data_IF_916798493651
#
_entry.id   IF_916798493651
#
_cell.length_a   1.000
_cell.length_b   1.000
_cell.length_c   1.000
_cell.angle_alpha   90.00
_cell.angle_beta   90.00
_cell.angle_gamma   90.00
#
_symmetry.space_group_name_H-M   'P 1'
#
loop_
_entity.id
_entity.type
_entity.pdbx_description
1 polymer ?
2 non-polymer ?
3 water ?
#
# COMPACT_ATOMS: atom_id res chain seq x y z
N UNK A 34 10.06 -14.10 -8.42
CA UNK A 34 9.88 -15.22 -9.40
C UNK A 34 8.70 -16.10 -9.04
N UNK A 35 8.45 -16.30 -7.74
CA UNK A 35 7.49 -17.27 -7.14
C UNK A 35 6.05 -16.79 -7.33
N UNK A 36 5.12 -17.74 -7.44
CA UNK A 36 3.68 -17.54 -7.77
C UNK A 36 2.85 -17.22 -6.52
N UNK A 37 3.36 -17.55 -5.31
CA UNK A 37 2.61 -17.46 -4.05
C UNK A 37 2.10 -16.05 -3.81
N UNK A 38 2.99 -15.07 -3.98
CA UNK A 38 2.67 -13.62 -3.85
C UNK A 38 1.61 -13.25 -4.90
N UNK A 39 1.70 -13.81 -6.11
CA UNK A 39 0.74 -13.53 -7.22
C UNK A 39 -0.64 -14.09 -6.87
N UNK A 40 -0.69 -15.29 -6.31
CA UNK A 40 -1.95 -15.94 -5.86
C UNK A 40 -2.58 -15.10 -4.74
N UNK A 41 -1.77 -14.67 -3.76
CA UNK A 41 -2.27 -13.84 -2.64
C UNK A 41 -2.90 -12.57 -3.22
N UNK A 42 -2.19 -11.86 -4.09
CA UNK A 42 -2.67 -10.60 -4.73
C UNK A 42 -3.96 -10.86 -5.53
N UNK A 43 -3.94 -11.89 -6.37
CA UNK A 43 -5.09 -12.19 -7.26
C UNK A 43 -6.31 -12.56 -6.42
N UNK A 44 -6.14 -13.24 -5.28
CA UNK A 44 -7.28 -13.71 -4.43
C UNK A 44 -7.83 -12.59 -3.56
N UNK A 45 -7.14 -11.44 -3.47
CA UNK A 45 -7.64 -10.20 -2.82
C UNK A 45 -8.68 -9.58 -3.77
N UNK A 46 -9.97 -9.78 -3.48
CA UNK A 46 -11.10 -9.36 -4.34
C UNK A 46 -11.21 -7.83 -4.30
N UNK A 47 -11.02 -7.23 -3.13
CA UNK A 47 -11.05 -5.75 -2.97
C UNK A 47 -9.99 -5.18 -3.91
N UNK A 48 -8.75 -5.67 -3.82
CA UNK A 48 -7.63 -5.19 -4.66
C UNK A 48 -8.01 -5.37 -6.14
N UNK A 49 -8.30 -6.62 -6.55
CA UNK A 49 -8.31 -6.99 -7.98
C UNK A 49 -9.59 -6.49 -8.65
N UNK A 50 -10.75 -6.57 -7.97
CA UNK A 50 -12.04 -6.01 -8.47
C UNK A 50 -12.04 -4.48 -8.50
N UNK A 51 -11.36 -3.78 -7.59
CA UNK A 51 -11.17 -2.30 -7.66
C UNK A 51 -10.49 -1.94 -8.99
N UNK A 52 -9.40 -2.62 -9.31
CA UNK A 52 -8.64 -2.35 -10.56
C UNK A 52 -9.55 -2.69 -11.76
N UNK A 53 -10.22 -3.85 -11.69
CA UNK A 53 -11.12 -4.29 -12.78
C UNK A 53 -12.22 -3.23 -12.98
N UNK A 54 -12.88 -2.83 -11.89
CA UNK A 54 -14.01 -1.87 -11.91
C UNK A 54 -13.50 -0.57 -12.51
N UNK A 55 -12.35 -0.09 -12.06
CA UNK A 55 -11.77 1.16 -12.60
C UNK A 55 -11.66 1.06 -14.13
N UNK A 56 -11.03 -0.02 -14.61
CA UNK A 56 -10.66 -0.13 -16.04
C UNK A 56 -11.93 -0.34 -16.87
N UNK A 57 -12.79 -1.28 -16.48
CA UNK A 57 -14.00 -1.66 -17.27
C UNK A 57 -15.04 -0.53 -17.24
N UNK A 58 -15.15 0.23 -16.15
CA UNK A 58 -16.21 1.26 -16.01
C UNK A 58 -15.72 2.61 -16.52
N UNK A 59 -14.45 2.72 -16.92
CA UNK A 59 -13.87 3.96 -17.52
C UNK A 59 -13.09 3.60 -18.78
N UNK A 60 -13.72 2.93 -19.78
CA UNK A 60 -12.98 2.43 -20.94
C UNK A 60 -12.45 3.55 -21.83
N UNK A 61 -13.03 4.76 -21.75
CA UNK A 61 -12.55 5.96 -22.49
C UNK A 61 -11.08 6.25 -22.10
N UNK A 62 -10.62 5.80 -20.94
CA UNK A 62 -9.23 6.08 -20.50
C UNK A 62 -8.26 5.18 -21.28
N UNK A 63 -8.74 4.03 -21.74
CA UNK A 63 -7.91 2.96 -22.36
C UNK A 63 -8.11 2.88 -23.88
N UNK A 64 -9.31 3.20 -24.37
CA UNK A 64 -9.74 3.07 -25.78
C UNK A 64 -8.63 3.59 -26.70
N UNK A 65 -8.01 2.72 -27.49
CA UNK A 65 -6.98 3.05 -28.52
C UNK A 65 -5.79 3.76 -27.88
N UNK A 66 -5.50 3.50 -26.60
CA UNK A 66 -4.33 4.14 -25.93
C UNK A 66 -3.18 3.13 -25.87
N UNK A 67 -1.97 3.66 -25.69
CA UNK A 67 -0.75 2.87 -25.38
C UNK A 67 -0.60 2.82 -23.86
N UNK A 68 -0.60 1.64 -23.29
CA UNK A 68 -0.62 1.43 -21.81
C UNK A 68 0.67 0.72 -21.39
N UNK A 69 1.25 1.18 -20.28
CA UNK A 69 2.42 0.55 -19.63
C UNK A 69 2.01 0.02 -18.24
N UNK A 70 2.17 -1.29 -18.03
CA UNK A 70 1.89 -2.00 -16.75
C UNK A 70 3.24 -2.26 -16.07
N UNK A 71 3.59 -1.45 -15.07
CA UNK A 71 4.88 -1.53 -14.33
C UNK A 71 4.79 -2.66 -13.31
N UNK A 72 5.62 -3.68 -13.44
CA UNK A 72 5.60 -4.87 -12.55
C UNK A 72 4.33 -5.67 -12.73
N UNK A 73 4.11 -6.17 -13.94
CA UNK A 73 2.79 -6.69 -14.40
C UNK A 73 2.47 -8.04 -13.79
N UNK A 74 3.44 -8.74 -13.21
CA UNK A 74 3.16 -10.07 -12.62
C UNK A 74 2.57 -11.02 -13.64
N UNK A 75 1.43 -11.64 -13.32
CA UNK A 75 0.68 -12.57 -14.20
C UNK A 75 0.05 -11.83 -15.40
N UNK A 76 0.03 -10.48 -15.40
CA UNK A 76 -0.47 -9.67 -16.53
C UNK A 76 -1.97 -9.38 -16.50
N UNK A 77 -2.65 -9.65 -15.38
CA UNK A 77 -4.13 -9.46 -15.24
C UNK A 77 -4.50 -8.01 -15.57
N UNK A 78 -3.77 -7.02 -15.05
CA UNK A 78 -4.13 -5.60 -15.30
C UNK A 78 -3.90 -5.28 -16.78
N UNK A 79 -2.89 -5.91 -17.41
CA UNK A 79 -2.60 -5.74 -18.85
C UNK A 79 -3.77 -6.28 -19.65
N UNK A 80 -4.30 -7.43 -19.23
CA UNK A 80 -5.47 -8.04 -19.92
C UNK A 80 -6.71 -7.17 -19.68
N UNK A 81 -6.96 -6.66 -18.47
CA UNK A 81 -8.14 -5.78 -18.27
C UNK A 81 -8.05 -4.60 -19.26
N UNK A 82 -6.87 -4.00 -19.41
CA UNK A 82 -6.64 -2.81 -20.27
C UNK A 82 -6.87 -3.18 -21.73
N UNK A 83 -6.42 -4.35 -22.19
CA UNK A 83 -6.69 -4.83 -23.56
C UNK A 83 -8.20 -5.01 -23.72
N UNK A 84 -8.87 -5.63 -22.75
CA UNK A 84 -10.34 -5.82 -22.84
C UNK A 84 -11.05 -4.45 -22.93
N UNK A 85 -10.56 -3.41 -22.24
CA UNK A 85 -11.20 -2.07 -22.25
C UNK A 85 -10.90 -1.33 -23.57
N UNK A 86 -10.09 -1.89 -24.46
CA UNK A 86 -9.89 -1.38 -25.82
C UNK A 86 -8.53 -0.76 -26.07
N UNK A 87 -7.53 -1.02 -25.21
CA UNK A 87 -6.15 -0.53 -25.39
C UNK A 87 -5.66 -0.89 -26.80
N UNK A 88 -4.97 0.03 -27.47
CA UNK A 88 -4.32 -0.26 -28.78
C UNK A 88 -3.13 -1.19 -28.55
N UNK A 89 -2.35 -0.94 -27.49
CA UNK A 89 -1.10 -1.66 -27.16
C UNK A 89 -0.87 -1.60 -25.64
N UNK A 90 -0.53 -2.74 -25.04
CA UNK A 90 -0.16 -2.82 -23.59
C UNK A 90 1.24 -3.41 -23.48
N UNK A 91 2.17 -2.67 -22.88
CA UNK A 91 3.53 -3.14 -22.53
C UNK A 91 3.54 -3.55 -21.07
N UNK A 92 3.65 -4.84 -20.81
CA UNK A 92 3.76 -5.41 -19.45
C UNK A 92 5.21 -5.69 -19.15
N UNK A 93 5.74 -5.04 -18.12
CA UNK A 93 7.17 -5.16 -17.73
C UNK A 93 7.22 -5.80 -16.34
N UNK A 94 7.95 -6.92 -16.21
CA UNK A 94 8.30 -7.53 -14.91
C UNK A 94 9.76 -8.00 -14.94
N UNK A 95 10.48 -7.79 -13.84
CA UNK A 95 11.93 -8.15 -13.70
C UNK A 95 12.07 -9.64 -13.34
N UNK A 96 11.03 -10.27 -12.83
CA UNK A 96 11.15 -11.63 -12.24
C UNK A 96 10.68 -12.69 -13.24
N UNK A 97 10.88 -13.95 -12.87
CA UNK A 97 10.55 -15.19 -13.66
C UNK A 97 9.06 -15.21 -14.01
N UNK A 98 8.21 -14.51 -13.23
CA UNK A 98 6.74 -14.56 -13.42
C UNK A 98 6.44 -14.10 -14.85
N UNK A 99 7.30 -13.30 -15.46
CA UNK A 99 7.01 -12.76 -16.82
C UNK A 99 6.84 -13.91 -17.81
N UNK A 100 7.55 -15.04 -17.65
CA UNK A 100 7.44 -16.21 -18.55
C UNK A 100 6.04 -16.80 -18.46
N UNK A 101 5.45 -16.84 -17.25
CA UNK A 101 4.05 -17.29 -17.05
C UNK A 101 3.08 -16.29 -17.70
N UNK A 102 3.37 -14.98 -17.64
CA UNK A 102 2.52 -13.93 -18.23
C UNK A 102 2.49 -14.13 -19.75
N UNK A 103 3.65 -14.42 -20.36
CA UNK A 103 3.77 -14.70 -21.82
C UNK A 103 2.80 -15.81 -22.20
N UNK A 104 2.77 -16.90 -21.43
CA UNK A 104 1.88 -18.06 -21.68
C UNK A 104 0.42 -17.68 -21.43
N UNK A 105 0.18 -16.89 -20.38
CA UNK A 105 -1.21 -16.50 -20.00
C UNK A 105 -1.79 -15.62 -21.11
N UNK A 106 -0.99 -14.69 -21.64
CA UNK A 106 -1.43 -13.73 -22.70
C UNK A 106 -1.74 -14.50 -23.99
N UNK A 107 -0.97 -15.53 -24.32
CA UNK A 107 -1.21 -16.44 -25.48
C UNK A 107 -2.47 -17.26 -25.22
N UNK A 108 -2.64 -17.79 -24.00
CA UNK A 108 -3.83 -18.60 -23.62
C UNK A 108 -5.11 -17.77 -23.79
N UNK A 109 -5.03 -16.44 -23.64
CA UNK A 109 -6.21 -15.54 -23.82
C UNK A 109 -6.15 -14.81 -25.17
N UNK A 110 -5.23 -15.19 -26.07
CA UNK A 110 -5.17 -14.67 -27.46
C UNK A 110 -5.02 -13.14 -27.50
N UNK A 111 -4.15 -12.57 -26.66
CA UNK A 111 -3.97 -11.10 -26.57
C UNK A 111 -2.54 -10.71 -26.97
N UNK A 112 -1.78 -11.63 -27.56
CA UNK A 112 -0.34 -11.40 -27.89
C UNK A 112 -0.24 -10.31 -28.97
N UNK A 113 -1.31 -10.06 -29.74
CA UNK A 113 -1.34 -8.98 -30.77
C UNK A 113 -1.57 -7.61 -30.10
N UNK A 114 -2.07 -7.57 -28.86
CA UNK A 114 -2.30 -6.30 -28.09
C UNK A 114 -1.24 -6.13 -26.99
N UNK A 115 -0.87 -7.20 -26.28
CA UNK A 115 0.01 -7.12 -25.08
C UNK A 115 1.42 -7.65 -25.42
N UNK A 116 2.45 -6.80 -25.35
CA UNK A 116 3.88 -7.21 -25.43
C UNK A 116 4.47 -7.25 -24.01
N UNK A 117 5.10 -8.38 -23.66
CA UNK A 117 5.74 -8.60 -22.35
C UNK A 117 7.26 -8.50 -22.48
N UNK A 118 7.91 -7.74 -21.59
CA UNK A 118 9.37 -7.43 -21.57
C UNK A 118 9.90 -7.80 -20.17
N UNK A 119 10.88 -8.69 -20.11
CA UNK A 119 11.52 -9.12 -18.83
C UNK A 119 12.64 -8.15 -18.49
N UNK A 120 12.66 -7.65 -17.25
CA UNK A 120 13.73 -6.77 -16.73
C UNK A 120 13.18 -5.70 -15.79
N UNK A 121 14.09 -4.97 -15.16
CA UNK A 121 13.76 -3.79 -14.33
C UNK A 121 13.20 -2.75 -15.28
N UNK A 122 12.13 -2.06 -14.88
CA UNK A 122 11.56 -0.94 -15.69
C UNK A 122 12.64 0.14 -15.86
N UNK A 123 13.64 0.17 -14.99
CA UNK A 123 14.74 1.19 -15.03
C UNK A 123 15.77 0.84 -16.11
N UNK A 124 15.73 -0.38 -16.65
CA UNK A 124 16.79 -0.91 -17.55
C UNK A 124 16.24 -1.29 -18.93
N UNK A 125 15.00 -1.82 -19.01
CA UNK A 125 14.46 -2.47 -20.25
C UNK A 125 14.39 -1.45 -21.39
N UNK A 126 14.44 -1.95 -22.61
CA UNK A 126 14.19 -1.18 -23.85
C UNK A 126 12.71 -1.36 -24.21
N UNK A 127 11.96 -0.26 -24.27
CA UNK A 127 10.54 -0.25 -24.72
C UNK A 127 10.53 0.03 -26.22
N UNK A 128 9.61 -0.58 -26.99
CA UNK A 128 9.48 -0.28 -28.41
C UNK A 128 8.74 1.04 -28.71
N UNK A 129 8.50 1.88 -27.71
CA UNK A 129 7.86 3.22 -27.89
C UNK A 129 8.68 4.24 -27.12
N UNK A 130 8.63 5.51 -27.52
CA UNK A 130 9.24 6.65 -26.79
C UNK A 130 8.37 6.93 -25.56
N UNK A 131 7.05 7.03 -25.74
CA UNK A 131 6.09 7.52 -24.73
C UNK A 131 4.90 6.55 -24.63
N UNK A 132 4.13 6.68 -23.54
CA UNK A 132 2.86 5.93 -23.30
C UNK A 132 1.80 6.93 -22.86
N UNK A 133 0.53 6.60 -23.05
CA UNK A 133 -0.62 7.48 -22.72
C UNK A 133 -1.02 7.28 -21.25
N UNK A 134 -0.98 6.04 -20.81
CA UNK A 134 -1.45 5.60 -19.46
C UNK A 134 -0.39 4.70 -18.85
N UNK A 135 -0.12 4.89 -17.56
CA UNK A 135 0.66 3.93 -16.73
C UNK A 135 -0.30 3.35 -15.70
N UNK A 136 -0.30 2.03 -15.55
CA UNK A 136 -1.05 1.35 -14.47
C UNK A 136 -0.05 0.49 -13.72
N UNK A 137 -0.32 0.24 -12.44
CA UNK A 137 0.59 -0.51 -11.55
C UNK A 137 -0.14 -0.81 -10.25
N UNK A 138 0.21 -1.93 -9.65
CA UNK A 138 -0.10 -2.18 -8.22
C UNK A 138 1.24 -2.28 -7.51
N UNK A 139 1.65 -1.19 -6.85
CA UNK A 139 3.03 -0.97 -6.36
C UNK A 139 3.05 -0.91 -4.82
N UNK A 140 1.87 -0.96 -4.20
CA UNK A 140 1.62 -0.62 -2.77
C UNK A 140 2.12 -1.74 -1.84
N UNK A 141 2.84 -1.34 -0.80
CA UNK A 141 3.29 -2.25 0.28
C UNK A 141 2.46 -2.08 1.54
N UNK A 142 2.76 -2.89 2.55
CA UNK A 142 2.23 -2.70 3.92
C UNK A 142 2.46 -1.24 4.29
N UNK A 143 1.49 -0.62 4.96
CA UNK A 143 1.55 0.82 5.34
C UNK A 143 1.87 1.67 4.11
N UNK A 144 1.41 1.19 2.93
CA UNK A 144 1.65 1.80 1.60
C UNK A 144 3.11 1.69 1.16
N UNK A 145 4.07 2.07 2.00
CA UNK A 145 5.45 2.34 1.54
C UNK A 145 6.46 1.25 1.94
N UNK A 146 6.10 0.23 2.73
CA UNK A 146 7.06 -0.86 3.03
C UNK A 146 7.20 -1.77 1.81
N UNK A 147 8.42 -1.88 1.27
CA UNK A 147 8.76 -2.76 0.11
C UNK A 147 7.77 -2.43 -1.02
N UNK A 148 7.55 -1.14 -1.25
CA UNK A 148 6.67 -0.62 -2.33
C UNK A 148 7.51 -0.45 -3.60
N UNK A 149 6.83 -0.40 -4.74
CA UNK A 149 7.44 -0.28 -6.09
C UNK A 149 7.27 1.16 -6.59
N UNK A 150 6.79 2.07 -5.75
CA UNK A 150 6.40 3.41 -6.23
C UNK A 150 7.59 4.12 -6.88
N UNK A 151 8.80 3.91 -6.35
CA UNK A 151 10.06 4.49 -6.93
C UNK A 151 10.12 4.16 -8.43
N UNK A 152 9.86 2.91 -8.77
CA UNK A 152 9.97 2.38 -10.16
C UNK A 152 8.84 2.97 -11.02
N UNK A 153 7.62 3.06 -10.46
CA UNK A 153 6.43 3.68 -11.12
C UNK A 153 6.78 5.14 -11.44
N UNK A 154 7.39 5.83 -10.49
CA UNK A 154 7.75 7.26 -10.65
C UNK A 154 8.85 7.40 -11.71
N UNK A 155 9.82 6.47 -11.75
CA UNK A 155 10.86 6.47 -12.81
C UNK A 155 10.18 6.33 -14.18
N UNK A 156 9.25 5.38 -14.29
CA UNK A 156 8.46 5.10 -15.52
C UNK A 156 7.66 6.35 -15.91
N UNK A 157 7.05 7.01 -14.94
CA UNK A 157 6.28 8.26 -15.17
C UNK A 157 7.21 9.32 -15.78
N UNK A 158 8.33 9.61 -15.13
CA UNK A 158 9.21 10.75 -15.49
C UNK A 158 9.80 10.48 -16.88
N UNK A 159 10.07 9.22 -17.22
CA UNK A 159 10.76 8.85 -18.49
C UNK A 159 9.75 8.61 -19.62
N UNK A 160 8.60 7.97 -19.38
CA UNK A 160 7.78 7.38 -20.47
C UNK A 160 6.40 8.02 -20.63
N UNK A 161 5.89 8.78 -19.65
CA UNK A 161 4.50 9.28 -19.81
C UNK A 161 4.49 10.45 -20.80
N UNK A 162 3.67 10.34 -21.84
CA UNK A 162 3.39 11.43 -22.79
C UNK A 162 2.85 12.65 -22.03
N UNK A 163 3.12 13.86 -22.53
CA UNK A 163 2.53 15.13 -22.06
C UNK A 163 1.01 14.91 -21.98
N UNK A 164 0.40 15.15 -20.83
CA UNK A 164 -1.07 15.05 -20.66
C UNK A 164 -1.56 13.62 -20.48
N UNK A 165 -0.65 12.63 -20.36
CA UNK A 165 -1.02 11.24 -20.03
C UNK A 165 -1.45 11.09 -18.57
N UNK A 166 -1.77 9.88 -18.12
CA UNK A 166 -2.29 9.63 -16.76
C UNK A 166 -1.65 8.38 -16.15
N UNK A 167 -1.56 8.36 -14.83
CA UNK A 167 -0.98 7.25 -14.04
C UNK A 167 -2.06 6.82 -13.06
N UNK A 168 -2.25 5.52 -12.90
CA UNK A 168 -3.31 4.98 -12.01
C UNK A 168 -2.74 3.88 -11.15
N UNK A 169 -3.17 3.78 -9.87
CA UNK A 169 -4.09 4.76 -9.26
C UNK A 169 -3.39 6.11 -9.03
N UNK A 170 -4.14 7.22 -9.05
CA UNK A 170 -3.55 8.58 -9.13
C UNK A 170 -3.38 9.17 -7.72
N UNK A 171 -4.22 8.80 -6.75
CA UNK A 171 -4.25 9.46 -5.42
C UNK A 171 -4.24 8.38 -4.32
N UNK A 172 -3.34 8.56 -3.33
CA UNK A 172 -3.15 7.69 -2.16
C UNK A 172 -3.15 8.56 -0.89
N UNK A 173 -3.71 8.05 0.20
CA UNK A 173 -3.58 8.65 1.56
C UNK A 173 -3.09 7.60 2.54
N UNK A 174 -2.42 8.04 3.61
CA UNK A 174 -2.06 7.21 4.79
C UNK A 174 -2.75 7.82 6.00
N UNK A 175 -3.27 6.97 6.88
CA UNK A 175 -3.99 7.36 8.10
C UNK A 175 -3.42 6.63 9.30
N UNK A 176 -3.54 7.25 10.48
CA UNK A 176 -3.29 6.58 11.78
C UNK A 176 -4.61 6.53 12.55
N UNK A 177 -4.76 5.55 13.44
CA UNK A 177 -5.90 5.48 14.40
C UNK A 177 -5.40 4.85 15.71
N UNK A 178 -5.93 5.32 16.84
CA UNK A 178 -5.56 4.86 18.20
C UNK A 178 -6.25 3.54 18.48
N UNK A 179 -5.57 2.65 19.21
CA UNK A 179 -6.07 1.27 19.52
C UNK A 179 -6.00 1.06 21.04
N UNK A 180 -7.01 0.37 21.60
CA UNK A 180 -6.99 -0.19 22.98
C UNK A 180 -7.11 -1.70 22.90
N UNK A 181 -6.06 -2.44 23.22
CA UNK A 181 -6.15 -3.93 23.20
C UNK A 181 -5.13 -4.48 24.18
N UNK A 182 -5.44 -4.38 25.48
CA UNK A 182 -4.50 -4.81 26.55
C UNK A 182 -4.16 -6.30 26.36
N UNK A 183 -5.12 -7.13 25.97
CA UNK A 183 -4.91 -8.59 25.82
C UNK A 183 -3.89 -8.84 24.69
N UNK A 184 -4.06 -8.20 23.54
CA UNK A 184 -3.09 -8.40 22.42
C UNK A 184 -1.73 -7.85 22.84
N UNK A 185 -1.71 -6.73 23.56
CA UNK A 185 -0.45 -6.10 24.05
C UNK A 185 0.24 -7.08 25.02
N UNK A 186 -0.50 -7.68 25.93
CA UNK A 186 0.02 -8.67 26.91
C UNK A 186 0.53 -9.91 26.16
N UNK A 187 -0.17 -10.37 25.11
CA UNK A 187 0.25 -11.56 24.31
C UNK A 187 1.60 -11.31 23.64
N UNK A 188 1.88 -10.06 23.28
CA UNK A 188 3.10 -9.74 22.51
C UNK A 188 4.27 -9.33 23.41
N UNK A 189 3.99 -8.68 24.55
CA UNK A 189 5.03 -7.95 25.34
C UNK A 189 5.19 -8.59 26.72
N UNK A 190 4.15 -8.54 27.55
CA UNK A 190 4.12 -9.04 28.94
C UNK A 190 4.47 -10.53 28.96
N UNK A 191 3.99 -11.26 27.96
CA UNK A 191 4.32 -12.67 27.69
C UNK A 191 5.75 -13.01 28.10
N UNK A 192 6.71 -12.16 27.73
CA UNK A 192 8.18 -12.41 27.86
C UNK A 192 8.66 -12.32 29.32
N UNK A 193 7.81 -11.85 30.24
CA UNK A 193 8.19 -11.69 31.67
C UNK A 193 8.15 -13.05 32.37
N UNK A 194 7.21 -13.93 32.01
CA UNK A 194 7.05 -15.28 32.61
C UNK A 194 6.74 -16.33 31.54
N UNK A 195 7.79 -16.94 31.00
CA UNK A 195 7.76 -18.03 29.97
C UNK A 195 8.04 -19.35 30.69
N UNK A 196 6.97 -20.07 31.07
CA UNK A 196 6.99 -21.38 31.75
C UNK A 196 7.87 -21.29 33.00
N UNK A 197 7.71 -20.21 33.76
CA UNK A 197 8.43 -19.96 35.03
C UNK A 197 9.71 -19.16 34.87
N UNK A 198 10.18 -18.86 33.65
CA UNK A 198 11.48 -18.17 33.43
C UNK A 198 11.28 -16.76 32.86
N UNK A 199 12.07 -15.81 33.39
CA UNK A 199 12.16 -14.41 32.90
C UNK A 199 12.82 -14.38 31.52
N UNK A 200 12.23 -13.67 30.56
CA UNK A 200 12.82 -13.39 29.23
C UNK A 200 12.54 -11.93 28.86
N UNK A 201 12.42 -11.06 29.86
CA UNK A 201 12.08 -9.62 29.74
C UNK A 201 13.03 -8.89 28.78
N UNK A 202 14.30 -9.28 28.70
CA UNK A 202 15.30 -8.72 27.74
C UNK A 202 14.82 -8.87 26.27
N UNK A 203 13.86 -9.76 25.98
CA UNK A 203 13.37 -10.00 24.58
C UNK A 203 12.46 -8.86 24.13
N UNK A 204 11.90 -8.08 25.05
CA UNK A 204 10.84 -7.10 24.71
C UNK A 204 11.40 -5.98 23.82
N UNK A 205 12.70 -5.68 23.96
CA UNK A 205 13.37 -4.55 23.27
C UNK A 205 13.58 -4.93 21.81
N UNK A 206 13.55 -6.22 21.49
CA UNK A 206 13.58 -6.74 20.11
C UNK A 206 12.15 -6.72 19.52
N UNK A 207 11.13 -6.92 20.35
CA UNK A 207 9.70 -7.06 19.91
C UNK A 207 9.10 -5.67 19.62
N UNK A 208 9.28 -4.71 20.52
CA UNK A 208 8.56 -3.39 20.45
C UNK A 208 8.83 -2.70 19.12
N UNK A 209 10.11 -2.62 18.65
CA UNK A 209 10.44 -1.93 17.41
C UNK A 209 9.94 -2.60 16.12
N UNK A 210 9.38 -3.82 16.20
CA UNK A 210 8.83 -4.50 15.02
C UNK A 210 7.34 -4.16 14.88
N UNK A 211 6.97 -3.46 13.81
CA UNK A 211 5.56 -3.26 13.42
C UNK A 211 4.93 -4.62 13.13
N UNK A 212 3.67 -4.80 13.50
CA UNK A 212 2.90 -6.05 13.28
C UNK A 212 1.94 -5.77 12.12
N UNK A 213 1.87 -6.67 11.15
CA UNK A 213 0.85 -6.64 10.07
C UNK A 213 -0.24 -7.66 10.40
N UNK A 214 -1.43 -7.20 10.70
CA UNK A 214 -2.57 -8.07 11.09
C UNK A 214 -3.84 -7.26 10.92
N UNK A 215 -4.95 -7.98 10.88
CA UNK A 215 -6.30 -7.39 10.76
C UNK A 215 -6.72 -7.05 12.17
N UNK A 216 -7.16 -5.82 12.39
CA UNK A 216 -7.60 -5.33 13.73
C UNK A 216 -9.10 -5.53 13.85
N UNK A 217 -9.54 -6.07 14.98
CA UNK A 217 -10.94 -5.96 15.43
C UNK A 217 -11.31 -4.47 15.45
N UNK A 218 -12.29 -4.02 14.64
CA UNK A 218 -12.66 -2.60 14.60
C UNK A 218 -13.25 -2.11 15.93
N UNK A 219 -13.66 -3.03 16.79
CA UNK A 219 -14.12 -2.73 18.18
C UNK A 219 -12.97 -2.15 19.01
N UNK A 220 -11.71 -2.41 18.68
CA UNK A 220 -10.54 -1.98 19.52
C UNK A 220 -10.08 -0.57 19.10
N UNK A 221 -10.75 0.06 18.14
CA UNK A 221 -10.39 1.42 17.70
C UNK A 221 -10.97 2.44 18.66
N UNK A 222 -10.16 3.37 19.16
CA UNK A 222 -10.55 4.29 20.27
C UNK A 222 -10.34 5.73 19.83
N UNK A 223 -10.18 5.99 18.53
CA UNK A 223 -10.14 7.37 17.99
C UNK A 223 -10.73 7.39 16.59
N UNK A 224 -11.07 8.58 16.12
CA UNK A 224 -11.31 8.87 14.69
C UNK A 224 -9.97 8.72 14.00
N UNK A 225 -9.93 8.32 12.71
CA UNK A 225 -8.68 8.30 11.96
C UNK A 225 -8.09 9.71 11.80
N UNK A 226 -6.77 9.82 11.68
CA UNK A 226 -6.10 11.06 11.21
C UNK A 226 -5.25 10.77 9.99
N UNK A 227 -5.52 11.46 8.87
CA UNK A 227 -4.67 11.49 7.66
C UNK A 227 -3.29 12.06 7.96
N UNK A 228 -2.23 11.42 7.51
CA UNK A 228 -0.85 11.93 7.74
C UNK A 228 -0.13 12.15 6.42
N UNK A 229 -0.71 11.74 5.30
CA UNK A 229 -0.02 11.83 3.98
C UNK A 229 -1.05 11.73 2.87
N UNK A 230 -0.96 12.65 1.93
CA UNK A 230 -1.72 12.67 0.65
C UNK A 230 -0.69 12.66 -0.48
N UNK A 231 -0.80 11.69 -1.39
CA UNK A 231 0.10 11.55 -2.57
C UNK A 231 -0.75 11.67 -3.84
N UNK A 232 -0.41 12.58 -4.76
CA UNK A 232 -0.90 12.52 -6.17
C UNK A 232 0.28 12.04 -7.01
N UNK A 233 0.13 10.87 -7.62
CA UNK A 233 1.22 10.19 -8.35
C UNK A 233 1.66 11.03 -9.56
N UNK A 234 0.82 11.95 -10.04
CA UNK A 234 1.14 12.79 -11.23
C UNK A 234 2.25 13.78 -10.86
N UNK A 235 2.29 14.24 -9.60
CA UNK A 235 3.09 15.41 -9.18
C UNK A 235 4.09 15.08 -8.06
N UNK A 236 3.92 13.97 -7.33
CA UNK A 236 4.85 13.60 -6.23
C UNK A 236 6.21 13.20 -6.83
N UNK A 237 7.30 13.54 -6.16
CA UNK A 237 8.68 13.08 -6.46
C UNK A 237 9.07 11.98 -5.47
N UNK A 238 10.22 11.34 -5.69
CA UNK A 238 10.77 10.30 -4.78
C UNK A 238 10.99 10.90 -3.40
N UNK A 239 11.54 12.11 -3.33
CA UNK A 239 11.90 12.82 -2.07
C UNK A 239 10.67 13.07 -1.19
N UNK A 240 9.48 13.25 -1.79
CA UNK A 240 8.20 13.49 -1.07
C UNK A 240 7.80 12.29 -0.20
N UNK A 241 8.31 11.10 -0.52
CA UNK A 241 7.86 9.83 0.13
C UNK A 241 8.53 9.67 1.49
N UNK A 242 9.62 10.40 1.77
CA UNK A 242 10.11 10.68 3.14
C UNK A 242 9.33 11.90 3.61
N UNK A 243 8.67 11.83 4.77
CA UNK A 243 7.83 12.95 5.26
C UNK A 243 7.65 12.87 6.78
N UNK A 244 7.24 14.01 7.36
CA UNK A 244 6.85 14.22 8.77
C UNK A 244 5.44 14.79 8.80
N UNK A 245 4.60 14.34 9.72
CA UNK A 245 3.27 14.93 9.94
C UNK A 245 3.02 15.02 11.45
N UNK A 246 2.62 16.20 11.92
CA UNK A 246 1.95 16.40 13.24
C UNK A 246 0.52 15.89 13.06
N UNK A 247 -0.02 15.16 14.03
CA UNK A 247 -1.39 14.60 13.92
C UNK A 247 -2.11 14.81 15.25
N UNK A 248 -3.42 14.74 15.17
CA UNK A 248 -4.37 14.86 16.30
C UNK A 248 -5.31 13.66 16.19
N UNK A 249 -5.28 12.77 17.17
CA UNK A 249 -6.24 11.65 17.22
C UNK A 249 -7.39 12.09 18.12
N UNK A 250 -8.58 12.24 17.55
CA UNK A 250 -9.84 12.55 18.27
C UNK A 250 -10.30 11.28 18.99
N UNK A 251 -9.97 11.18 20.28
CA UNK A 251 -10.30 10.01 21.14
C UNK A 251 -11.83 9.92 21.30
N UNK A 252 -12.39 8.72 21.08
CA UNK A 252 -13.84 8.40 21.09
C UNK A 252 -14.17 7.40 22.21
N UNK A 253 -13.18 6.90 22.96
CA UNK A 253 -13.43 5.98 24.10
C UNK A 253 -12.34 6.16 25.16
N UNK A 254 -12.79 6.37 26.41
CA UNK A 254 -11.97 6.36 27.64
C UNK A 254 -11.42 4.95 27.82
N UNK A 255 -10.10 4.78 27.73
CA UNK A 255 -9.48 3.44 27.65
C UNK A 255 -7.97 3.57 27.80
N UNK A 256 -7.31 2.43 27.88
CA UNK A 256 -5.83 2.31 27.81
C UNK A 256 -5.47 2.26 26.31
N UNK A 257 -4.81 3.30 25.80
CA UNK A 257 -4.21 3.30 24.44
C UNK A 257 -2.98 2.40 24.46
N UNK A 258 -3.00 1.30 23.70
CA UNK A 258 -1.90 0.28 23.70
C UNK A 258 -1.09 0.34 22.41
N UNK A 259 -1.64 0.91 21.34
CA UNK A 259 -1.01 0.89 20.00
C UNK A 259 -1.59 1.99 19.12
N UNK A 260 -0.84 2.34 18.07
CA UNK A 260 -1.30 3.16 16.92
C UNK A 260 -1.28 2.25 15.70
N UNK A 261 -2.39 2.24 14.96
CA UNK A 261 -2.56 1.45 13.72
C UNK A 261 -2.46 2.40 12.52
N UNK A 262 -1.82 1.90 11.46
CA UNK A 262 -1.68 2.61 10.19
C UNK A 262 -2.37 1.84 9.08
N UNK A 263 -2.91 2.56 8.11
CA UNK A 263 -3.49 1.96 6.88
C UNK A 263 -3.50 3.02 5.80
N UNK A 264 -4.00 2.65 4.62
CA UNK A 264 -3.98 3.52 3.43
C UNK A 264 -5.24 3.32 2.58
N UNK A 265 -5.58 4.38 1.85
CA UNK A 265 -6.72 4.45 0.90
C UNK A 265 -6.15 4.73 -0.49
N UNK A 266 -6.73 4.07 -1.50
CA UNK A 266 -6.30 4.07 -2.92
C UNK A 266 -7.46 4.63 -3.76
N UNK A 267 -7.18 5.65 -4.56
CA UNK A 267 -8.20 6.39 -5.34
C UNK A 267 -7.82 6.32 -6.82
N UNK A 268 -8.84 6.05 -7.63
CA UNK A 268 -8.82 6.22 -9.10
C UNK A 268 -9.77 7.36 -9.44
N UNK A 269 -9.23 8.52 -9.84
CA UNK A 269 -9.99 9.79 -9.93
C UNK A 269 -9.91 10.37 -11.34
N UNK A 270 -8.68 10.67 -11.79
CA UNK A 270 -8.41 11.54 -12.95
C UNK A 270 -9.24 11.02 -14.13
N UNK A 271 -10.08 11.89 -14.69
CA UNK A 271 -10.82 11.67 -15.96
C UNK A 271 -11.82 10.51 -15.82
N UNK A 272 -12.13 10.07 -14.59
CA UNK A 272 -13.12 8.99 -14.34
C UNK A 272 -14.54 9.56 -14.29
N UNK A 273 -15.45 8.92 -15.02
CA UNK A 273 -16.91 9.02 -14.86
C UNK A 273 -17.33 8.16 -13.68
N UNK A 274 -16.66 7.02 -13.48
CA UNK A 274 -16.94 6.06 -12.38
C UNK A 274 -15.69 5.97 -11.50
N UNK A 275 -15.59 6.86 -10.52
CA UNK A 275 -14.49 6.91 -9.54
C UNK A 275 -14.46 5.60 -8.74
N UNK A 276 -13.27 5.17 -8.37
CA UNK A 276 -13.10 3.96 -7.54
C UNK A 276 -12.19 4.34 -6.38
N UNK A 277 -12.57 3.85 -5.21
CA UNK A 277 -11.77 3.97 -3.96
C UNK A 277 -11.83 2.61 -3.27
N UNK A 278 -10.75 2.23 -2.61
CA UNK A 278 -10.77 1.19 -1.56
C UNK A 278 -9.86 1.62 -0.42
N UNK A 279 -10.23 1.21 0.80
CA UNK A 279 -9.52 1.47 2.07
C UNK A 279 -8.96 0.14 2.55
N UNK A 280 -7.78 0.17 3.16
CA UNK A 280 -7.21 -1.02 3.82
C UNK A 280 -7.38 -0.86 5.31
N UNK A 281 -8.26 0.06 5.71
CA UNK A 281 -8.53 0.36 7.13
C UNK A 281 -9.36 -0.73 7.80
N UNK A 282 -9.33 -0.79 9.13
CA UNK A 282 -9.99 -1.86 9.86
C UNK A 282 -11.54 -1.76 9.84
N UNK A 283 -12.08 -0.59 9.51
CA UNK A 283 -13.54 -0.40 9.33
C UNK A 283 -14.01 -0.95 7.98
N UNK A 284 -13.08 -1.35 7.11
CA UNK A 284 -13.41 -1.86 5.75
C UNK A 284 -13.05 -3.34 5.65
N UNK A 285 -13.67 -4.02 4.70
CA UNK A 285 -13.40 -5.42 4.30
C UNK A 285 -11.88 -5.62 4.26
N UNK A 286 -11.41 -6.71 4.86
CA UNK A 286 -9.96 -6.96 5.00
C UNK A 286 -9.38 -7.16 3.61
N UNK A 287 -8.13 -6.74 3.46
CA UNK A 287 -7.31 -6.96 2.25
C UNK A 287 -6.05 -7.70 2.67
N UNK A 288 -5.25 -8.14 1.70
CA UNK A 288 -3.93 -8.79 1.94
C UNK A 288 -2.98 -7.82 2.66
N UNK A 289 -3.21 -6.51 2.56
CA UNK A 289 -2.35 -5.49 3.23
C UNK A 289 -2.66 -5.38 4.73
N UNK A 290 -3.82 -5.89 5.15
CA UNK A 290 -4.32 -5.89 6.54
C UNK A 290 -4.16 -4.47 7.08
N UNK A 291 -3.64 -4.33 8.30
CA UNK A 291 -3.27 -3.03 8.91
C UNK A 291 -1.89 -3.21 9.55
N UNK A 292 -1.13 -2.11 9.63
CA UNK A 292 0.20 -2.04 10.27
C UNK A 292 0.02 -1.48 11.69
N UNK A 293 0.52 -2.19 12.69
CA UNK A 293 0.31 -1.86 14.14
C UNK A 293 1.65 -1.61 14.81
N UNK A 294 1.78 -0.44 15.43
CA UNK A 294 2.94 0.04 16.21
C UNK A 294 2.56 -0.04 17.69
N UNK A 295 3.08 -1.04 18.40
CA UNK A 295 2.79 -1.26 19.84
C UNK A 295 3.48 -0.17 20.64
N UNK A 296 2.79 0.37 21.64
CA UNK A 296 3.43 1.34 22.58
C UNK A 296 4.19 0.56 23.64
N UNK A 297 5.43 0.95 23.93
CA UNK A 297 6.19 0.36 25.05
C UNK A 297 5.42 0.59 26.36
N UNK A 298 4.90 1.80 26.54
CA UNK A 298 4.16 2.21 27.78
C UNK A 298 2.75 2.61 27.36
N UNK A 299 1.77 1.69 27.36
CA UNK A 299 0.37 2.07 27.17
C UNK A 299 -0.02 3.16 28.19
N UNK A 300 -0.95 4.04 27.82
CA UNK A 300 -1.33 5.20 28.66
C UNK A 300 -2.81 5.46 28.46
N UNK A 301 -3.46 5.97 29.50
CA UNK A 301 -4.93 6.17 29.55
C UNK A 301 -5.31 7.41 28.72
N UNK A 302 -6.40 7.31 27.98
CA UNK A 302 -6.97 8.44 27.20
C UNK A 302 -8.45 8.56 27.58
N UNK A 303 -9.03 9.73 27.32
CA UNK A 303 -10.43 10.11 27.63
C UNK A 303 -11.14 10.48 26.33
N UNK A 304 -12.39 10.02 26.16
CA UNK A 304 -13.32 10.45 25.10
C UNK A 304 -13.35 11.98 25.08
N UNK A 305 -13.24 12.60 23.90
CA UNK A 305 -13.16 14.07 23.72
C UNK A 305 -11.73 14.60 23.63
N UNK A 306 -10.74 13.90 24.18
CA UNK A 306 -9.31 14.34 24.18
C UNK A 306 -8.79 14.47 22.73
N UNK A 307 -8.03 15.53 22.45
CA UNK A 307 -7.28 15.75 21.20
C UNK A 307 -5.84 15.28 21.43
N UNK A 308 -5.56 14.02 21.11
CA UNK A 308 -4.23 13.39 21.35
C UNK A 308 -3.28 13.75 20.20
N UNK A 309 -2.24 14.52 20.51
CA UNK A 309 -1.30 15.08 19.51
C UNK A 309 -0.03 14.21 19.49
N UNK A 310 0.48 13.94 18.30
CA UNK A 310 1.74 13.22 18.13
C UNK A 310 2.46 13.68 16.89
N UNK A 311 3.63 13.09 16.66
CA UNK A 311 4.39 13.38 15.43
C UNK A 311 4.83 12.03 14.86
N UNK A 312 4.70 11.89 13.55
CA UNK A 312 5.19 10.70 12.81
C UNK A 312 6.14 11.16 11.70
N UNK A 313 7.22 10.42 11.49
CA UNK A 313 8.18 10.65 10.39
C UNK A 313 8.52 9.31 9.73
N UNK A 314 8.46 9.29 8.41
CA UNK A 314 8.86 8.13 7.58
C UNK A 314 10.21 8.43 6.91
N UNK A 315 11.17 7.50 7.04
CA UNK A 315 12.50 7.49 6.37
C UNK A 315 12.69 6.19 5.56
N UNK A 316 13.46 6.23 4.45
CA UNK A 316 13.84 5.09 3.57
C UNK A 316 15.32 4.70 3.78
N UNK A 317 15.89 3.87 2.89
CA UNK A 317 17.33 3.48 2.88
C UNK A 317 18.01 4.15 1.67
N UNK A 323 15.50 -0.77 4.94
CA UNK A 323 14.58 0.09 4.15
C UNK A 323 13.73 0.93 5.13
N UNK A 324 12.41 0.80 5.11
CA UNK A 324 11.47 1.82 5.67
C UNK A 324 11.47 1.82 7.20
N UNK A 325 11.54 3.02 7.80
CA UNK A 325 11.26 3.18 9.26
C UNK A 325 10.28 4.33 9.53
N UNK A 326 9.58 4.19 10.65
CA UNK A 326 8.44 5.03 11.11
C UNK A 326 8.79 5.46 12.54
N UNK A 327 9.09 6.74 12.71
CA UNK A 327 9.39 7.34 14.03
C UNK A 327 8.10 7.98 14.56
N UNK A 328 7.67 7.55 15.74
CA UNK A 328 6.41 8.00 16.39
C UNK A 328 6.74 8.66 17.72
N UNK A 329 6.33 9.91 17.90
CA UNK A 329 6.31 10.60 19.22
C UNK A 329 4.86 10.76 19.69
N UNK A 330 4.58 10.27 20.89
CA UNK A 330 3.23 10.32 21.50
C UNK A 330 3.41 10.24 23.01
N UNK A 331 2.63 11.02 23.76
CA UNK A 331 2.64 10.97 25.25
C UNK A 331 4.09 11.11 25.77
N UNK A 332 4.89 11.96 25.13
CA UNK A 332 6.26 12.36 25.56
C UNK A 332 7.22 11.17 25.55
N UNK A 333 7.02 10.21 24.66
CA UNK A 333 8.10 9.27 24.31
C UNK A 333 8.06 8.97 22.81
N UNK A 334 9.21 8.51 22.31
CA UNK A 334 9.52 8.34 20.89
C UNK A 334 10.00 6.91 20.69
N UNK A 335 9.56 6.28 19.60
CA UNK A 335 10.00 4.93 19.20
C UNK A 335 10.04 4.92 17.67
N UNK A 336 11.11 4.34 17.10
CA UNK A 336 11.24 4.05 15.66
C UNK A 336 10.87 2.59 15.45
N UNK A 337 10.04 2.32 14.45
CA UNK A 337 9.50 0.98 14.11
C UNK A 337 9.97 0.62 12.70
N UNK A 338 10.21 -0.67 12.42
CA UNK A 338 10.50 -1.22 11.08
C UNK A 338 9.63 -2.44 10.85
N UNK A 339 9.58 -3.00 9.63
CA UNK A 339 8.56 -4.02 9.25
C UNK A 339 9.15 -5.39 8.90
N UNK A 340 10.21 -5.85 9.59
CA UNK A 340 10.72 -7.26 9.56
C UNK A 340 11.08 -7.66 8.13
X LIG B 1 10.93 -3.38 -12.52
X LIG B 1 6.64 -8.56 -9.13
X LIG B 1 5.71 -7.35 -9.33
X LIG B 1 8.75 -5.67 -10.03
X LIG B 1 4.93 -6.94 -8.10
X LIG B 1 6.27 -9.56 -10.07
X LIG B 1 10.19 -4.04 -10.37
X LIG B 1 7.75 -6.72 -10.16
X LIG B 1 8.05 -7.98 -9.36
X LIG B 1 10.01 -4.11 -9.00
X LIG B 1 9.16 -5.09 -8.85
X LIG B 1 10.14 -4.35 -13.00
X LIG B 1 9.42 -4.99 -11.02
X LIG B 1 2.21 -4.86 -4.27
X LIG B 1 8.87 -8.87 -10.09
X LIG B 1 6.53 -6.22 -9.67
X LIG B 1 9.36 -5.20 -12.34
X LIG B 1 10.98 -3.20 -11.17
X LIG B 1 11.77 -2.22 -10.69
X LIG B 1 5.90 -6.68 -6.60
X LIG B 1 4.52 -6.37 -5.45
X LIG B 1 4.71 -5.12 -4.65
X LIG B 1 3.52 -4.22 -4.37
X LIG B 1 1.83 -5.76 -3.34
X LIG B 1 0.60 -6.18 -3.27
X LIG B 1 2.74 -6.17 -2.39
X LIG B 1 2.51 -7.17 -1.41
X LIG B 1 2.68 -6.96 -0.05
X LIG B 1 2.46 -7.99 0.84
X LIG B 1 2.07 -9.24 0.39
X LIG B 1 1.89 -9.45 -0.96
X LIG B 1 2.11 -8.42 -1.87
#
# INVERSE_FOLDING_TARGET
MGSSHHHHHHSSGLVPRGSDLQEDEDGVYFSSYGHYGIHEEMLKDKIRTESYRDFIYQNPHIFKDKVVLDVGCGTGILSMFAAKAGAKKVLGVDQSEILYQAMDIIRLNKLEDTITLIKGKIEEVHLPVEKVDVIISEWMGYFLLFESMLDSVLYAKNKYLAKGGSVYPDICTISLVAVSDVNKHADRIAFWDDVYGFKMSCMKKAVIPEAVVEVLDPKTLISEPCGIKHIDCHTTSISDLEFSSDFTLKITRTSMCTAIAGYFDIYFEKNCHNRVVFSTGPQSTKTHWKQTVFLLEKPFSVKAGEALKGKVTVHKNKKDPRSLTVTLTLNNSTQTYGLQ
GV3 N1 C7 C8 N2 C9 O1 C1 C5 C6 N3 C4 C3 C2 N4 O2 O N C N7 S C10 C11 C12 C13 N6 N5 C14 C19 C18 C17 C16 C15
#
